data_IF_522900630535
#
_entry.id   IF_522900630535
#
_cell.length_a   1.000
_cell.length_b   1.000
_cell.length_c   1.000
_cell.angle_alpha   90.00
_cell.angle_beta   90.00
_cell.angle_gamma   90.00
#
_symmetry.space_group_name_H-M   'P 1'
#
loop_
_entity.id
_entity.type
_entity.pdbx_description
1 polymer ?
#
# COMPACT_ATOMS: atom_id res chain seq x y z
N UNK A 1 26.60 37.96 -21.47
CA UNK A 1 26.68 36.63 -21.37
C UNK A 1 25.11 36.50 -20.70
N UNK A 2 24.45 35.09 -21.22
CA UNK A 2 22.86 35.15 -20.87
C UNK A 2 23.36 34.23 -19.23
N UNK A 3 22.68 35.04 -18.35
CA UNK A 3 23.04 34.81 -16.74
C UNK A 3 22.31 32.94 -16.29
N UNK A 4 23.60 32.15 -16.14
CA UNK A 4 23.27 30.95 -16.30
C UNK A 4 22.27 30.70 -14.93
N UNK A 5 21.38 30.16 -14.73
CA UNK A 5 20.05 29.90 -13.57
C UNK A 5 21.00 29.03 -12.25
N UNK A 6 21.26 30.26 -11.40
CA UNK A 6 21.30 29.90 -10.07
C UNK A 6 20.94 29.18 -9.48
N UNK A 7 21.31 27.46 -9.09
CA UNK A 7 21.09 27.24 -8.53
C UNK A 7 21.26 27.11 -6.62
N UNK A 8 20.21 27.35 -6.19
CA UNK A 8 20.27 27.96 -4.73
C UNK A 8 20.56 26.52 -3.76
N UNK A 9 21.38 27.13 -3.35
CA UNK A 9 22.39 26.12 -2.01
C UNK A 9 21.40 25.89 -0.65
N UNK A 10 20.53 26.51 -0.92
CA UNK A 10 19.88 26.30 0.63
C UNK A 10 18.32 25.93 0.35
N UNK A 11 17.50 25.25 1.78
CA UNK A 11 16.49 24.89 1.69
C UNK A 11 15.42 26.10 0.99
N UNK A 12 15.41 25.86 -0.33
CA UNK A 12 13.95 26.64 -1.05
C UNK A 12 13.15 26.73 0.01
N UNK A 13 12.48 28.15 0.38
CA UNK A 13 11.38 27.98 1.16
C UNK A 13 10.18 27.14 0.49
N UNK A 14 9.01 26.87 1.22
CA UNK A 14 7.66 25.82 0.76
C UNK A 14 7.27 26.92 -0.27
N UNK A 15 6.81 27.78 0.05
CA UNK A 15 5.48 28.97 -0.36
C UNK A 15 6.65 30.35 -0.39
N UNK A 16 6.24 30.73 -1.51
CA UNK A 16 6.75 32.25 -1.95
C UNK A 16 6.03 33.24 -1.29
N UNK A 17 6.39 34.72 -0.84
CA UNK A 17 6.12 35.90 -0.09
C UNK A 17 4.43 35.55 -0.55
N UNK A 18 3.66 35.59 -1.64
CA UNK A 18 2.49 35.44 -1.50
C UNK A 18 1.51 34.02 -1.23
N UNK A 19 2.31 32.80 -0.79
CA UNK A 19 1.57 31.97 0.00
C UNK A 19 1.59 30.76 -0.89
N UNK A 20 2.34 31.33 -2.28
CA UNK A 20 1.70 30.18 -3.32
C UNK A 20 2.94 28.89 -3.08
N UNK A 21 2.72 27.59 -3.33
CA UNK A 21 3.75 26.52 -3.31
C UNK A 21 4.51 27.40 -4.31
N UNK A 22 5.89 26.27 -3.78
CA UNK A 22 7.16 26.71 -4.34
C UNK A 22 6.70 25.37 -5.99
N UNK A 23 7.49 25.36 -7.04
CA UNK A 23 7.78 24.12 -7.63
C UNK A 23 8.44 22.89 -6.84
N UNK A 24 9.42 22.87 -6.40
CA UNK A 24 10.12 22.38 -5.79
C UNK A 24 9.72 22.07 -4.46
N UNK A 25 9.14 22.88 -4.13
CA UNK A 25 8.06 21.99 -2.64
C UNK A 25 7.23 20.93 -3.22
N UNK A 26 6.56 21.27 -3.94
CA UNK A 26 5.48 20.56 -4.87
C UNK A 26 5.75 19.01 -5.19
N UNK A 27 7.27 19.20 -5.38
CA UNK A 27 8.13 18.07 -6.19
C UNK A 27 8.26 17.33 -5.09
N UNK A 28 8.84 17.97 -4.06
CA UNK A 28 9.12 17.31 -2.85
C UNK A 28 8.57 16.79 -2.70
N UNK A 29 7.13 16.91 -2.26
CA UNK A 29 5.83 16.69 -1.73
C UNK A 29 5.37 15.32 -2.50
N UNK A 30 5.21 15.24 -4.10
CA UNK A 30 4.73 14.24 -4.63
C UNK A 30 5.99 13.23 -4.44
N UNK A 31 7.57 13.24 -4.97
CA UNK A 31 8.13 12.02 -4.36
C UNK A 31 8.25 11.53 -3.05
N UNK A 32 8.02 12.27 -1.74
CA UNK A 32 7.68 11.97 -0.75
C UNK A 32 6.58 11.05 -0.56
N UNK A 33 5.32 11.78 -1.03
CA UNK A 33 4.07 10.81 -1.11
C UNK A 33 4.31 9.05 -1.79
N UNK A 34 4.56 9.63 -2.92
CA UNK A 34 4.84 8.44 -3.73
C UNK A 34 6.12 7.25 -3.15
N UNK A 35 7.05 7.61 -2.55
CA UNK A 35 8.15 7.04 -2.00
C UNK A 35 7.52 6.03 -0.70
N UNK A 36 6.40 7.05 0.02
CA UNK A 36 5.31 6.11 0.76
C UNK A 36 4.51 5.11 0.59
N UNK A 37 3.98 5.89 -0.30
CA UNK A 37 3.13 4.99 -1.11
C UNK A 37 3.45 3.40 -1.34
N UNK A 38 4.63 3.71 -2.56
CA UNK A 38 5.44 2.32 -2.71
C UNK A 38 5.85 1.35 -1.19
N UNK A 39 5.70 1.78 -0.23
CA UNK A 39 5.99 0.64 0.94
C UNK A 39 4.63 0.42 1.59
N UNK A 40 3.30 1.25 1.75
CA UNK A 40 2.67 1.65 2.38
C UNK A 40 1.44 0.38 2.36
N UNK A 41 1.64 -0.42 1.41
CA UNK A 41 0.33 -2.09 1.40
C UNK A 41 1.25 -2.56 2.34
N UNK A 42 2.43 -2.67 2.34
CA UNK A 42 3.21 -3.65 3.57
C UNK A 42 3.09 -4.03 4.55
N UNK A 43 3.35 -2.31 5.10
CA UNK A 43 3.45 -2.48 6.59
C UNK A 43 1.73 -2.43 6.98
N UNK A 44 0.44 -1.68 6.34
CA UNK A 44 -0.57 -2.35 6.71
C UNK A 44 -1.30 -3.73 6.08
N UNK A 45 -0.30 -4.50 5.40
CA UNK A 45 -0.83 -5.83 5.81
C UNK A 45 -0.39 -6.45 7.36
N UNK A 46 1.02 -5.81 7.72
CA UNK A 46 2.07 -6.03 8.47
C UNK A 46 1.32 -5.43 9.94
N UNK A 47 0.40 -4.79 9.82
CA UNK A 47 -0.36 -4.45 10.76
C UNK A 47 -1.28 -5.06 11.99
N UNK A 48 -1.51 -5.14 13.28
CA UNK A 48 -2.61 -5.85 13.78
C UNK A 48 -3.84 -6.77 13.27
N UNK A 49 -4.35 -5.23 12.51
CA UNK A 49 -5.90 -5.53 11.95
C UNK A 49 -5.17 -5.99 10.60
N UNK A 50 -4.55 -5.74 9.89
CA UNK A 50 -3.97 -6.50 8.75
C UNK A 50 -4.08 -8.18 8.81
N UNK A 51 -3.17 -8.78 9.73
CA UNK A 51 -3.12 -9.34 10.35
C UNK A 51 -4.49 -10.50 10.55
N UNK A 52 -5.31 -9.65 11.27
CA UNK A 52 -6.56 -10.09 11.59
C UNK A 52 -7.67 -10.76 10.41
N UNK A 53 -6.91 -9.59 9.41
CA UNK A 53 -8.59 -9.70 8.62
C UNK A 53 -7.58 -11.02 7.43
N UNK A 54 -6.52 -11.30 7.14
CA UNK A 54 -5.69 -12.40 6.81
C UNK A 54 -6.30 -13.32 7.99
N UNK A 55 -5.79 -13.89 8.62
CA UNK A 55 -7.11 -14.62 9.62
C UNK A 55 -8.16 -15.52 9.45
N UNK A 56 -8.86 -14.13 9.21
CA UNK A 56 -10.30 -14.62 8.76
C UNK A 56 -10.57 -15.51 7.65
N UNK A 57 -9.88 -14.44 7.12
CA UNK A 57 -9.40 -15.14 5.67
C UNK A 57 -9.38 -16.68 5.34
N UNK A 58 -8.10 -16.65 5.97
CA UNK A 58 -7.90 -18.11 6.16
C UNK A 58 -8.90 -19.37 6.62
N UNK A 59 -9.13 -18.72 7.34
CA UNK A 59 -10.25 -19.76 8.01
C UNK A 59 -11.80 -19.75 7.31
N UNK A 60 -12.11 -19.18 6.77
CA UNK A 60 -13.22 -18.86 5.71
C UNK A 60 -12.36 -20.06 4.98
N UNK A 61 -11.46 -19.89 3.90
CA UNK A 61 -10.91 -20.55 3.24
C UNK A 61 -11.02 -22.65 3.43
N UNK A 62 -10.14 -22.24 4.87
CA UNK A 62 -10.29 -24.03 5.84
C UNK A 62 -11.69 -24.59 5.48
N UNK A 63 -12.60 -23.35 6.11
CA UNK A 63 -13.46 -24.40 6.43
C UNK A 63 -14.66 -24.83 5.27
N UNK A 64 -14.44 -23.62 4.28
CA UNK A 64 -14.91 -23.50 2.69
C UNK A 64 -14.46 -24.99 2.03
N UNK A 65 -13.02 -25.40 2.41
CA UNK A 65 -12.18 -26.65 1.64
C UNK A 65 -12.77 -27.94 2.28
N UNK A 66 -12.85 -27.92 3.90
CA UNK A 66 -13.16 -29.08 4.34
C UNK A 66 -14.83 -29.33 4.02
N UNK A 67 -15.28 -28.33 4.20
CA UNK A 67 -17.74 -28.65 3.62
C UNK A 67 -17.13 -29.35 2.21
N UNK A 68 -16.40 -28.50 1.45
CA UNK A 68 -16.15 -28.95 0.23
C UNK A 68 -15.50 -30.79 -0.12
N UNK A 69 -14.55 -31.27 1.14
CA UNK A 69 -14.22 -32.53 1.40
C UNK A 69 -15.25 -33.18 2.01
N UNK A 70 -16.16 -33.09 3.04
CA UNK A 70 -16.95 -33.58 3.42
C UNK A 70 -17.98 -34.03 1.83
N UNK A 71 -18.43 -32.88 1.24
CA UNK A 71 -19.21 -33.18 0.57
C UNK A 71 -18.87 -34.28 -1.00
N UNK A 72 -17.81 -33.93 -1.19
CA UNK A 72 -17.33 -34.76 -1.89
C UNK A 72 -16.73 -36.62 -1.57
N UNK A 73 -16.88 -36.62 -0.55
CA UNK A 73 -17.22 -38.10 0.30
C UNK A 73 -18.45 -38.82 0.55
N UNK A 74 -19.64 -37.80 0.88
CA UNK A 74 -20.83 -38.28 0.89
C UNK A 74 -21.64 -38.67 -0.64
N UNK A 75 -20.45 -37.71 -1.51
CA UNK A 75 -20.91 -38.36 -2.91
C UNK A 75 -20.48 -39.93 -3.53
N UNK A 76 -19.53 -40.29 -2.76
CA UNK A 76 -18.70 -41.58 -2.94
C UNK A 76 -20.13 -42.59 -3.63
N UNK A 77 -19.67 -43.07 -4.18
CA UNK A 77 -20.96 -44.14 -4.34
C UNK A 77 -20.31 -45.30 -2.85
N UNK A 78 -21.06 -46.24 -1.97
CA UNK A 78 -20.88 -47.23 -1.48
C UNK A 78 -20.39 -48.30 -2.30
N UNK A 79 -18.96 -48.48 -2.17
CA UNK A 79 -18.68 -49.81 -2.88
C UNK A 79 -19.37 -51.30 -2.76
N UNK A 80 -20.15 -51.64 -3.10
CA UNK A 80 -21.26 -52.62 -3.37
C UNK A 80 -20.20 -53.88 -3.85
#
# INVERSE_FOLDING_TARGET
MPDEPVTPTGPVPAYDDGGVPTFESVRDQIESRYATAQGAAELDAESPEGRSVAEQYDERQRAAAERLAEIRESMRPEKG
#
